data_IF_209879622208
#
_entry.id   IF_209879622208
#
_cell.length_a   1.000
_cell.length_b   1.000
_cell.length_c   1.000
_cell.angle_alpha   90.00
_cell.angle_beta   90.00
_cell.angle_gamma   90.00
#
_symmetry.space_group_name_H-M   'P 1'
#
loop_
_entity.id
_entity.type
_entity.pdbx_description
1 polymer ?
#
# COMPACT_ATOMS: atom_id res chain seq x y z
N UNK A 1 -3.08 -14.31 16.63
CA UNK A 1 -1.88 -14.08 17.62
C UNK A 1 -0.32 -13.87 17.43
N UNK A 2 0.04 -14.76 16.75
CA UNK A 2 1.47 -14.80 16.15
C UNK A 2 1.48 -13.74 15.17
N UNK A 3 0.77 -13.50 14.11
CA UNK A 3 0.55 -12.53 12.74
C UNK A 3 0.27 -11.22 13.60
N UNK A 4 -0.57 -11.09 14.69
CA UNK A 4 -0.45 -10.04 14.99
C UNK A 4 0.21 -9.07 15.73
N UNK A 5 0.67 -10.05 16.33
CA UNK A 5 2.19 -9.70 17.33
C UNK A 5 3.23 -9.16 16.21
N UNK A 6 3.49 -9.53 14.86
CA UNK A 6 4.12 -9.36 13.79
C UNK A 6 4.24 -8.03 13.40
N UNK A 7 2.35 -8.04 12.78
CA UNK A 7 2.75 -6.31 12.22
C UNK A 7 2.43 -5.24 13.51
N UNK A 8 2.44 -5.33 14.55
CA UNK A 8 2.29 -5.11 15.87
C UNK A 8 3.71 -4.36 16.06
N UNK A 9 4.70 -5.09 16.24
CA UNK A 9 6.04 -4.86 16.05
C UNK A 9 6.97 -3.90 14.87
N UNK A 10 6.25 -4.38 13.46
CA UNK A 10 6.52 -3.70 12.26
C UNK A 10 5.98 -2.18 12.72
N UNK A 11 4.47 -1.93 12.81
CA UNK A 11 4.30 -0.58 13.28
C UNK A 11 4.81 -0.06 14.22
N UNK A 12 5.23 -0.46 15.21
CA UNK A 12 6.52 0.12 16.26
C UNK A 12 7.81 0.82 15.92
N UNK A 13 7.95 -0.69 15.01
CA UNK A 13 9.51 -0.61 14.26
C UNK A 13 9.29 0.67 13.70
N UNK A 14 8.22 1.12 12.78
CA UNK A 14 8.34 2.39 11.41
C UNK A 14 8.12 3.55 12.33
N UNK A 15 7.67 3.80 13.90
CA UNK A 15 7.62 4.80 15.01
C UNK A 15 8.88 5.05 15.34
N UNK A 16 9.51 4.23 15.87
CA UNK A 16 10.81 3.93 16.31
C UNK A 16 11.47 4.90 15.71
N UNK A 17 11.66 4.05 14.15
CA UNK A 17 12.54 4.96 12.64
C UNK A 17 11.85 6.23 12.50
N UNK A 18 11.09 6.59 13.02
CA UNK A 18 10.13 7.89 11.68
C UNK A 18 10.12 7.63 10.73
N UNK A 19 9.57 6.78 9.86
CA UNK A 19 9.32 6.22 9.02
C UNK A 19 7.50 7.62 8.75
N UNK A 20 7.73 8.36 7.29
CA UNK A 20 6.39 8.96 7.58
C UNK A 20 5.45 8.45 6.88
N UNK A 21 4.49 8.95 6.90
CA UNK A 21 2.71 8.12 6.12
C UNK A 21 3.49 8.19 5.00
N UNK A 22 2.48 8.08 4.07
CA UNK A 22 2.44 7.45 2.18
C UNK A 22 2.19 9.18 2.12
N UNK A 23 0.86 9.87 2.29
CA UNK A 23 0.50 10.65 2.52
C UNK A 23 1.34 12.45 2.77
N UNK A 24 2.35 11.94 3.93
CA UNK A 24 3.40 12.62 4.75
C UNK A 24 4.70 13.47 3.48
N UNK A 25 4.96 12.30 2.65
CA UNK A 25 5.69 12.08 1.69
C UNK A 25 5.24 12.63 0.19
N UNK A 26 3.89 11.84 -0.11
CA UNK A 26 3.41 12.47 -1.84
C UNK A 26 3.63 13.68 -1.69
N UNK A 27 4.35 14.35 -2.75
CA UNK A 27 3.75 15.68 -3.11
C UNK A 27 2.40 15.99 -3.49
N UNK A 28 1.44 15.59 -3.49
CA UNK A 28 -0.16 15.43 -4.10
C UNK A 28 -0.73 15.70 -3.36
N UNK A 29 -1.79 16.56 -3.41
CA UNK A 29 -3.02 16.01 -2.82
C UNK A 29 -3.75 14.72 -2.99
N UNK A 30 -4.86 14.09 -2.08
CA UNK A 30 -5.82 13.06 -2.13
C UNK A 30 -6.70 13.12 -3.24
N UNK A 31 -6.89 14.14 -3.94
CA UNK A 31 -7.85 13.98 -5.49
C UNK A 31 -6.78 13.75 -6.55
N UNK A 32 -5.61 14.35 -6.33
CA UNK A 32 -4.53 13.99 -7.56
C UNK A 32 -4.29 12.53 -6.95
N UNK A 33 -4.05 11.32 -5.93
CA UNK A 33 -3.89 10.53 -5.79
C UNK A 33 -4.30 9.59 -6.09
N UNK A 34 -6.17 9.97 -5.80
CA UNK A 34 -7.48 8.92 -5.93
C UNK A 34 -7.28 8.72 -7.90
N UNK A 35 -7.14 10.14 -8.74
CA UNK A 35 -6.89 10.20 -10.15
C UNK A 35 -5.77 8.85 -10.57
N UNK A 36 -4.79 8.49 -9.96
CA UNK A 36 -3.81 7.80 -9.90
C UNK A 36 -3.69 6.68 -9.87
N UNK A 37 -4.34 6.46 -8.81
CA UNK A 37 -4.23 5.08 -8.10
C UNK A 37 -4.55 3.44 -8.69
N UNK A 38 -5.95 4.14 -9.83
CA UNK A 38 -5.91 2.86 -10.33
C UNK A 38 -5.30 2.57 -11.64
N UNK A 39 -4.24 3.62 -12.01
CA UNK A 39 -3.90 3.24 -12.91
C UNK A 39 -2.48 2.52 -12.42
N UNK A 40 -1.82 3.00 -11.90
CA UNK A 40 -0.61 2.56 -10.64
C UNK A 40 -1.04 0.71 -10.36
N UNK A 41 -2.60 0.38 -9.73
CA UNK A 41 -2.80 -1.24 -9.66
C UNK A 41 -2.78 -2.14 -10.93
N UNK A 42 -3.68 -1.35 -12.08
CA UNK A 42 -3.07 -1.61 -13.42
C UNK A 42 -1.74 -2.26 -13.89
N UNK A 43 -0.82 -1.06 -13.78
CA UNK A 43 -0.10 -1.23 -13.71
C UNK A 43 1.03 -2.83 -12.60
N UNK A 44 0.64 -1.96 -11.17
CA UNK A 44 1.25 -3.57 -10.89
C UNK A 44 0.88 -4.84 -11.13
N UNK A 45 -0.52 -5.05 -11.82
CA UNK A 45 -0.69 -6.04 -12.45
C UNK A 45 -0.32 -6.01 -13.86
N UNK A 46 0.32 -5.57 -14.36
CA UNK A 46 1.06 -5.49 -15.80
C UNK A 46 2.18 -5.82 -15.44
N UNK A 47 2.84 -5.38 -15.01
CA UNK A 47 4.33 -5.72 -14.40
C UNK A 47 4.47 -7.16 -14.01
N UNK A 48 2.74 -8.42 -13.60
CA UNK A 48 3.32 -9.96 -13.55
C UNK A 48 3.81 -9.92 -12.07
N UNK A 49 4.47 -8.99 -11.34
CA UNK A 49 4.79 -8.84 -10.07
C UNK A 49 3.69 -9.53 -8.75
N UNK A 50 2.43 -9.19 -9.28
CA UNK A 50 1.34 -10.30 -8.35
C UNK A 50 1.52 -11.50 -8.19
N UNK A 51 1.87 -12.22 -9.81
CA UNK A 51 1.73 -13.86 -10.09
C UNK A 51 3.01 -14.41 -9.15
N UNK A 52 3.90 -13.97 -7.92
CA UNK A 52 4.43 -14.20 -6.93
C UNK A 52 3.56 -14.31 -5.31
N UNK A 53 2.34 -13.51 -5.15
CA UNK A 53 2.07 -13.33 -4.33
C UNK A 53 0.79 -14.38 -4.01
N UNK A 54 1.02 -14.95 -2.41
CA UNK A 54 -0.19 -16.10 -2.16
C UNK A 54 -1.84 -16.05 -2.84
N UNK A 55 -2.32 -14.36 -3.39
CA UNK A 55 -3.70 -14.34 -3.32
C UNK A 55 -2.80 -13.62 -4.57
N UNK A 56 -3.66 -13.83 -5.99
CA UNK A 56 -3.74 -12.49 -7.09
C UNK A 56 -4.61 -11.77 -6.83
N UNK A 57 -4.28 -10.58 -6.64
CA UNK A 57 -5.34 -9.17 -6.47
C UNK A 57 -6.16 -9.16 -7.81
N UNK A 58 -7.59 -8.48 -7.71
CA UNK A 58 -7.82 -7.75 -8.63
C UNK A 58 -7.53 -6.23 -8.50
N UNK A 59 -7.17 -5.14 -9.25
CA UNK A 59 -7.17 -3.88 -9.24
C UNK A 59 -7.77 -3.22 -8.25
N UNK A 60 -8.72 -3.19 -7.85
CA UNK A 60 -9.52 -3.12 -7.13
C UNK A 60 -9.36 -3.12 -5.43
N UNK A 61 -8.56 -4.63 -5.32
CA UNK A 61 -7.70 -4.78 -4.06
C UNK A 61 -7.11 -4.42 -3.83
N UNK A 62 -6.36 -3.90 -5.24
CA UNK A 62 -4.77 -2.93 -4.67
C UNK A 62 -5.49 -1.67 -4.84
N UNK A 63 -6.70 -1.00 -5.66
CA UNK A 63 -6.68 0.27 -4.86
C UNK A 63 -6.96 0.66 -3.58
N UNK A 64 -8.01 -0.51 -3.20
CA UNK A 64 -8.37 -0.45 -1.67
C UNK A 64 -7.41 -0.37 -0.22
N UNK A 65 -6.03 -1.26 -1.22
CA UNK A 65 -4.98 -1.25 -0.24
C UNK A 65 -3.67 0.22 -0.23
N UNK A 66 -4.16 0.66 -1.61
CA UNK A 66 -3.57 2.48 -1.81
C UNK A 66 -3.99 3.10 -1.02
N UNK A 67 -5.73 3.05 -0.78
CA UNK A 67 -6.37 3.90 0.28
C UNK A 67 -6.13 3.91 1.59
N UNK A 68 -5.91 2.80 2.04
CA UNK A 68 -5.38 2.30 3.43
C UNK A 68 -3.96 3.05 3.97
N UNK A 69 -3.61 2.83 3.09
CA UNK A 69 -1.31 3.03 3.04
C UNK A 69 -1.53 4.21 3.03
N UNK A 70 -2.61 5.54 2.66
CA UNK A 70 -2.55 6.96 2.57
C UNK A 70 -2.93 7.41 3.95
#
# INVERSE_FOLDING_TARGET
>A
VANEKLVAGLKKLNEDLQIPRLGDVCKVDLTTFDEKVLNMANDSLASGSPNNNPVIPTAEQIVDLYHKAW
#
